data_IF_699488327097
#
_entry.id   IF_699488327097
#
_cell.length_a   1.000
_cell.length_b   1.000
_cell.length_c   1.000
_cell.angle_alpha   90.00
_cell.angle_beta   90.00
_cell.angle_gamma   90.00
#
_symmetry.space_group_name_H-M   'P 1'
#
loop_
_entity.id
_entity.type
_entity.pdbx_description
1 polymer ?
#
# COMPACT_ATOMS: atom_id res chain seq x y z
N UNK A 1 -3.15 18.74 -21.69
CA UNK A 1 -4.17 18.07 -21.03
C UNK A 1 -2.90 17.33 -20.15
N UNK A 2 -3.38 17.35 -18.57
CA UNK A 2 -2.48 16.82 -17.71
C UNK A 2 -2.32 15.42 -17.82
N UNK A 3 -1.94 14.61 -17.50
CA UNK A 3 -1.83 13.19 -18.35
C UNK A 3 -1.89 12.86 -16.84
N UNK A 4 -3.22 11.92 -16.73
CA UNK A 4 -2.99 10.76 -15.59
C UNK A 4 -2.52 10.15 -15.22
N UNK A 5 -2.03 10.35 -13.28
CA UNK A 5 -0.73 9.89 -12.91
C UNK A 5 -1.62 8.48 -12.16
N UNK A 6 -1.12 7.44 -12.14
CA UNK A 6 -1.43 6.11 -11.84
C UNK A 6 -0.35 5.71 -11.11
N UNK A 7 -0.86 5.15 -9.46
CA UNK A 7 0.07 4.98 -8.13
C UNK A 7 -0.44 3.57 -7.69
N UNK A 8 0.40 2.44 -7.88
CA UNK A 8 0.31 1.34 -7.21
C UNK A 8 0.69 1.17 -5.62
N UNK A 9 0.29 1.35 -4.82
CA UNK A 9 0.51 1.08 -3.61
C UNK A 9 0.41 -0.63 -3.21
N UNK A 10 1.89 -1.02 -1.99
CA UNK A 10 2.36 -2.01 -1.97
C UNK A 10 2.53 -2.31 -0.46
N UNK A 11 1.77 -2.96 0.19
CA UNK A 11 1.49 -2.88 1.41
C UNK A 11 1.56 -4.08 2.06
N UNK A 12 3.32 -4.40 3.11
CA UNK A 12 3.48 -5.84 3.83
C UNK A 12 4.25 -6.33 5.31
N UNK A 13 3.75 -5.01 5.70
CA UNK A 13 4.08 -4.63 7.06
C UNK A 13 4.22 -5.80 8.36
N UNK A 14 3.16 -6.23 8.15
CA UNK A 14 2.94 -7.23 9.20
C UNK A 14 2.21 -8.74 8.43
N UNK A 15 1.16 -9.07 8.66
CA UNK A 15 0.68 -10.34 8.20
C UNK A 15 -0.04 -10.19 7.10
N UNK A 16 -1.02 -9.39 6.66
CA UNK A 16 -1.78 -9.18 5.23
C UNK A 16 -0.53 -8.57 4.21
N UNK A 17 -0.85 -9.14 2.95
CA UNK A 17 -0.33 -8.78 1.64
C UNK A 17 -1.10 -8.25 1.05
N UNK A 18 -1.19 -6.48 0.86
CA UNK A 18 -2.07 -5.67 0.33
C UNK A 18 -1.38 -4.89 -1.34
N UNK A 19 -2.21 -4.68 -2.09
CA UNK A 19 -2.07 -3.93 -3.55
C UNK A 19 -3.10 -3.04 -3.55
N UNK A 20 -2.94 -1.71 -4.23
CA UNK A 20 -4.24 -0.69 -3.74
C UNK A 20 -3.99 -0.04 -5.39
N UNK A 21 -4.51 0.09 -6.18
CA UNK A 21 -4.18 1.14 -7.36
C UNK A 21 -5.27 2.39 -7.42
N UNK A 22 -4.59 3.59 -7.50
CA UNK A 22 -5.08 5.03 -7.13
C UNK A 22 -4.79 5.48 -8.87
N UNK A 23 -5.79 6.59 -9.28
CA UNK A 23 -5.78 7.20 -10.26
C UNK A 23 -6.08 8.32 -10.07
N UNK A 24 -4.61 9.73 -9.88
CA UNK A 24 -5.40 10.73 -9.43
C UNK A 24 -6.21 11.12 -7.85
N UNK A 25 -5.72 10.15 -6.85
CA UNK A 25 -6.48 10.40 -6.05
C UNK A 25 -7.42 9.36 -5.92
N UNK A 26 -8.38 8.78 -6.91
CA UNK A 26 -9.44 8.15 -6.91
C UNK A 26 -8.96 6.36 -6.29
N UNK A 27 -9.73 6.22 -5.59
CA UNK A 27 -9.19 4.40 -5.31
C UNK A 27 -9.97 4.02 -6.48
N UNK A 28 -9.58 3.19 -7.47
CA UNK A 28 -9.91 1.87 -8.56
C UNK A 28 -9.36 0.64 -7.67
N UNK A 29 -9.18 0.12 -7.40
CA UNK A 29 -8.90 -1.10 -6.93
C UNK A 29 -8.09 -1.62 -5.22
N UNK A 30 -8.51 -2.26 -4.24
CA UNK A 30 -7.67 -2.69 -3.14
C UNK A 30 -8.26 -4.06 -3.07
N UNK A 31 -6.64 -5.25 -2.79
CA UNK A 31 -6.65 -6.34 -2.98
C UNK A 31 -5.54 -6.58 -1.78
N UNK A 32 -6.61 -7.39 -1.02
CA UNK A 32 -5.59 -8.02 0.28
C UNK A 32 -5.34 -9.82 0.45
N UNK A 33 -5.03 -9.82 0.60
CA UNK A 33 -4.14 -11.23 0.55
C UNK A 33 -4.09 -11.95 2.25
N UNK A 34 -4.95 -12.37 3.33
CA UNK A 34 -5.08 -11.93 4.60
C UNK A 34 -4.58 -13.75 4.94
N UNK A 35 -3.73 -13.88 6.28
CA UNK A 35 -2.72 -15.23 6.27
C UNK A 35 -3.49 -15.73 7.47
N UNK A 36 -4.41 -16.67 6.99
CA UNK A 36 -5.57 -16.98 8.58
C UNK A 36 -4.71 -18.27 9.00
N UNK A 37 -3.03 -18.29 8.54
CA UNK A 37 -2.18 -19.25 9.60
C UNK A 37 -2.04 -18.96 10.87
N UNK A 38 -1.57 -17.89 10.86
CA UNK A 38 -1.60 -16.87 12.09
C UNK A 38 -2.67 -17.14 13.30
N UNK A 39 -4.05 -17.56 13.10
CA UNK A 39 -5.10 -17.45 14.11
C UNK A 39 -5.04 -18.67 14.67
N UNK A 40 -3.86 -20.35 14.10
CA UNK A 40 -3.68 -21.41 14.84
C UNK A 40 -2.40 -20.91 15.91
N UNK A 41 -1.43 -20.04 16.03
CA UNK A 41 -0.78 -19.55 16.81
C UNK A 41 -0.68 -18.88 17.38
N UNK A 42 -1.94 -18.08 17.95
CA UNK A 42 -2.56 -17.11 18.97
C UNK A 42 -1.87 -15.62 18.53
N UNK A 43 -1.34 -15.21 17.31
CA UNK A 43 -0.77 -14.14 16.78
C UNK A 43 0.10 -14.61 15.91
N UNK A 44 0.89 -13.27 15.14
CA UNK A 44 1.51 -13.12 14.03
C UNK A 44 3.06 -14.03 13.98
N UNK A 45 3.59 -14.90 13.63
CA UNK A 45 4.48 -15.89 13.54
C UNK A 45 5.17 -14.98 12.38
N UNK A 46 6.35 -14.12 12.80
CA UNK A 46 7.21 -13.56 11.68
C UNK A 46 7.79 -13.99 10.16
N UNK A 47 8.43 -15.33 10.75
CA UNK A 47 8.99 -16.30 9.80
C UNK A 47 7.91 -16.32 8.60
N UNK A 48 6.69 -17.09 8.93
CA UNK A 48 5.51 -17.80 7.98
C UNK A 48 4.81 -16.51 7.39
N UNK A 49 4.95 -15.38 7.81
CA UNK A 49 4.09 -13.97 7.57
C UNK A 49 5.19 -13.42 6.30
N UNK A 50 6.88 -13.74 6.47
CA UNK A 50 7.54 -13.16 5.22
C UNK A 50 7.37 -14.29 4.12
N UNK A 51 7.75 -15.52 4.62
CA UNK A 51 7.23 -16.51 3.55
C UNK A 51 5.52 -16.79 3.11
N UNK A 52 4.53 -16.04 3.53
CA UNK A 52 3.29 -15.63 2.77
C UNK A 52 3.12 -14.57 2.35
N UNK A 53 3.59 -13.54 2.19
CA UNK A 53 4.01 -12.44 1.74
C UNK A 53 4.97 -12.95 -0.21
N UNK A 54 5.78 -13.67 0.19
CA UNK A 54 6.72 -14.03 -0.88
C UNK A 54 5.74 -14.73 -1.88
N UNK A 55 4.84 -15.25 -1.09
CA UNK A 55 3.79 -16.05 -2.15
C UNK A 55 2.67 -15.33 -3.10
N UNK A 56 2.61 -14.64 -2.54
CA UNK A 56 1.23 -13.33 -2.31
C UNK A 56 1.73 -11.86 -2.73
N UNK A 57 2.46 -11.86 -2.93
CA UNK A 57 2.68 -10.23 -3.29
C UNK A 57 2.54 -10.45 -4.97
N UNK A 58 2.79 -11.66 -5.58
CA UNK A 58 2.72 -11.06 -7.20
C UNK A 58 1.24 -11.43 -7.69
N UNK A 59 1.02 -12.22 -7.05
CA UNK A 59 -0.89 -12.62 -7.59
C UNK A 59 -1.71 -11.11 -6.91
N UNK A 60 -1.35 -10.49 -6.07
CA UNK A 60 -1.94 -9.87 -5.59
C UNK A 60 -2.02 -8.19 -5.91
N UNK A 61 -0.96 -7.92 -6.57
CA UNK A 61 -0.23 -6.87 -7.26
C UNK A 61 -1.44 -7.36 -8.86
N UNK A 62 -0.89 -8.25 -9.74
CA UNK A 62 -1.38 -8.73 -10.63
C UNK A 62 -3.30 -8.39 -10.53
N UNK A 63 -3.64 -9.07 -9.52
CA UNK A 63 -5.30 -8.77 -9.24
C UNK A 63 -5.51 -7.16 -9.13
N UNK A 64 -4.71 -6.69 -8.34
CA UNK A 64 -4.54 -5.04 -8.39
C UNK A 64 -5.30 -4.58 -9.70
N UNK A 65 -4.17 -4.68 -10.49
CA UNK A 65 -3.25 -3.83 -11.58
C UNK A 65 -4.77 -4.30 -12.27
N UNK A 66 -5.18 -6.05 -12.81
CA UNK A 66 -6.52 -6.19 -13.00
C UNK A 66 -7.74 -5.95 -12.80
N UNK A 67 -7.79 -5.69 -11.25
CA UNK A 67 -9.63 -4.83 -11.09
C UNK A 67 -9.24 -3.26 -11.21
N UNK A 68 -8.29 -2.77 -11.31
CA UNK A 68 -8.14 -1.05 -12.08
C UNK A 68 -8.19 -0.76 -13.42
N UNK A 69 -8.62 -2.10 -13.95
CA UNK A 69 -8.84 -2.15 -15.34
C UNK A 69 -7.85 -1.36 -16.62
N UNK A 70 -6.26 -1.17 -16.09
CA UNK A 70 -5.14 -0.70 -16.42
C UNK A 70 -3.95 -1.78 -16.89
N UNK A 71 -3.65 -1.28 -17.54
CA UNK A 71 -2.39 -2.29 -17.56
C UNK A 71 -0.77 -1.67 -17.12
N UNK A 72 0.51 -2.12 -16.51
CA UNK A 72 1.14 -1.99 -15.88
C UNK A 72 1.77 -0.92 -16.64
N UNK A 73 1.86 -0.88 -17.65
CA UNK A 73 2.74 0.23 -18.59
C UNK A 73 2.14 1.74 -18.23
N UNK A 74 0.82 1.77 -17.55
CA UNK A 74 0.31 2.62 -17.29
C UNK A 74 0.37 3.76 -16.16
N UNK A 75 0.94 2.66 -15.13
CA UNK A 75 1.35 2.83 -13.99
C UNK A 75 2.67 4.08 -13.86
N UNK A 76 2.51 5.33 -13.31
CA UNK A 76 3.26 6.26 -13.05
C UNK A 76 4.52 6.27 -12.07
N UNK A 77 3.90 5.42 -11.19
CA UNK A 77 4.66 5.57 -9.90
C UNK A 77 4.62 3.96 -8.53
N UNK A 78 5.67 3.40 -8.67
CA UNK A 78 4.99 2.07 -7.51
C UNK A 78 5.38 3.19 -5.55
N UNK A 79 4.59 2.97 -5.01
CA UNK A 79 4.63 2.88 -3.43
C UNK A 79 4.51 1.97 -2.56
N UNK A 80 5.65 1.90 -1.55
CA UNK A 80 5.59 1.24 -0.62
C UNK A 80 6.06 1.26 0.86
N UNK A 81 5.32 0.32 2.26
CA UNK A 81 5.47 0.97 2.81
C UNK A 81 7.25 0.40 3.15
N UNK A 82 7.77 1.53 3.46
CA UNK A 82 9.11 1.23 4.11
C UNK A 82 9.50 1.20 5.83
N UNK A 83 7.60 1.57 6.49
CA UNK A 83 8.14 0.71 7.84
C UNK A 83 7.48 1.96 8.47
N UNK A 84 7.20 1.67 10.23
CA UNK A 84 7.65 0.57 11.12
C UNK A 84 6.94 -0.92 10.48
N UNK A 85 7.23 -1.68 11.09
CA UNK A 85 6.41 -3.31 10.62
C UNK A 85 7.76 -4.39 11.21
N UNK A 86 7.43 -5.95 10.78
CA UNK A 86 8.06 -6.90 10.56
C UNK A 86 9.24 -6.88 9.63
N UNK A 87 10.55 -6.85 9.69
CA UNK A 87 11.31 -6.96 8.92
C UNK A 87 11.74 -7.75 7.89
N UNK A 88 11.26 -9.00 7.82
CA UNK A 88 11.07 -9.98 7.16
C UNK A 88 9.86 -9.82 5.99
N UNK A 89 8.58 -9.41 6.46
CA UNK A 89 7.81 -9.06 5.80
C UNK A 89 7.89 -8.00 4.91
N UNK A 90 8.37 -6.35 5.54
CA UNK A 90 9.35 -5.31 4.91
C UNK A 90 10.01 -5.58 3.64
N UNK A 91 10.79 -6.36 3.82
CA UNK A 91 11.93 -6.60 3.05
C UNK A 91 11.01 -7.75 1.25
N UNK A 92 10.05 -8.11 1.85
CA UNK A 92 8.80 -8.76 0.53
C UNK A 92 8.72 -7.87 0.11
N UNK A 93 8.09 -6.80 0.44
CA UNK A 93 7.20 -5.63 -0.72
C UNK A 93 7.70 -5.00 -0.75
N UNK A 94 9.52 -4.55 -0.04
CA UNK A 94 10.28 -3.23 -0.60
C UNK A 94 11.05 -4.00 -2.13
N UNK A 95 11.44 -5.07 -1.59
CA UNK A 95 12.40 -5.37 -2.98
C UNK A 95 11.25 -5.75 -4.19
N UNK A 96 10.24 -6.47 -4.18
CA UNK A 96 9.31 -6.51 -5.15
C UNK A 96 9.24 -4.90 -5.83
N UNK A 97 8.93 -4.11 -4.99
CA UNK A 97 8.37 -2.83 -5.49
C UNK A 97 9.56 -1.73 -5.93
N UNK A 98 10.71 -2.66 -6.08
CA UNK A 98 12.09 -2.02 -6.39
C UNK A 98 12.05 -2.06 -7.77
N UNK A 99 12.17 -3.72 -7.34
CA UNK A 99 12.62 -4.59 -8.75
C UNK A 99 11.25 -4.34 -9.57
N UNK A 100 10.07 -4.03 -9.41
CA UNK A 100 8.73 -4.12 -10.34
C UNK A 100 8.81 -2.53 -10.83
N UNK A 101 9.01 -1.57 -10.51
CA UNK A 101 9.08 -0.06 -10.76
C UNK A 101 10.27 0.28 -11.35
N UNK A 102 11.91 -0.48 -10.92
CA UNK A 102 13.06 -0.33 -12.09
C UNK A 102 12.37 -1.35 -13.33
N UNK A 103 12.17 -1.93 -13.63
CA UNK A 103 11.67 -2.99 -14.95
C UNK A 103 10.62 -1.68 -15.79
N UNK A 104 9.73 -1.53 -15.00
CA UNK A 104 9.52 -0.32 -15.48
C UNK A 104 9.55 1.35 -16.01
N UNK A 105 11.05 1.47 -15.64
CA UNK A 105 11.29 2.89 -15.55
C UNK A 105 10.65 3.88 -14.87
N UNK A 106 9.63 3.25 -13.93
CA UNK A 106 8.79 4.72 -12.90
C UNK A 106 9.63 4.86 -11.74
N UNK A 107 9.47 6.15 -11.02
CA UNK A 107 9.15 6.20 -9.50
C UNK A 107 9.42 5.53 -8.66
N UNK A 108 9.95 5.36 -7.82
CA UNK A 108 9.61 4.21 -6.44
C UNK A 108 9.19 5.41 -5.18
N UNK A 109 8.22 5.06 -4.28
CA UNK A 109 8.25 6.21 -3.31
C UNK A 109 7.78 5.46 -2.04
N UNK A 110 8.60 5.80 -0.82
CA UNK A 110 8.97 5.08 0.53
C UNK A 110 7.97 5.76 1.09
N UNK A 111 6.70 5.02 1.83
CA UNK A 111 6.05 5.44 2.38
C UNK A 111 5.76 5.01 3.86
N UNK A 112 5.84 5.76 5.18
CA UNK A 112 5.78 5.45 6.27
C UNK A 112 3.96 5.05 7.18
N UNK A 113 4.37 3.79 7.65
CA UNK A 113 3.34 2.99 7.46
C UNK A 113 2.37 3.40 8.54
N UNK A 114 2.39 4.78 9.25
CA UNK A 114 1.28 5.25 10.06
C UNK A 114 1.27 6.45 9.47
N UNK A 115 1.55 7.30 8.55
CA UNK A 115 1.37 8.39 8.12
C UNK A 115 0.44 7.70 6.31
N UNK A 116 0.34 6.35 6.22
CA UNK A 116 -0.25 5.88 5.32
C UNK A 116 -1.94 5.46 5.97
N UNK A 117 -2.03 5.37 7.29
CA UNK A 117 -2.60 5.12 8.01
C UNK A 117 -3.78 6.52 8.37
N UNK A 118 -2.81 7.74 8.34
CA UNK A 118 -3.32 8.91 8.33
C UNK A 118 -4.02 9.53 6.97
N UNK A 119 -3.08 9.46 6.00
CA UNK A 119 -3.44 9.53 4.27
C UNK A 119 -4.55 8.84 3.62
N UNK A 120 -5.23 7.40 4.34
CA UNK A 120 -6.04 6.46 4.04
C UNK A 120 -7.39 7.43 3.74
N UNK A 121 -7.79 8.29 5.26
CA UNK A 121 -8.29 9.34 5.04
C UNK A 121 -8.74 10.28 3.92
N UNK A 122 -7.95 10.80 2.90
CA UNK A 122 -7.99 11.36 2.18
C UNK A 122 -8.00 11.13 0.46
N UNK A 123 -7.89 9.58 0.39
CA UNK A 123 -8.24 8.61 -0.89
C UNK A 123 -9.86 8.94 -1.47
N UNK A 124 -10.00 9.18 -2.13
CA UNK A 124 -11.52 9.67 -2.87
C UNK A 124 -11.82 8.11 -3.41
N UNK A 125 -13.52 7.51 -2.67
CA UNK A 125 -13.84 6.27 -3.43
C UNK A 125 -14.77 6.73 -4.86
N UNK A 126 -14.79 7.77 -4.87
CA UNK A 126 -15.34 7.85 -6.57
C UNK A 126 -14.79 9.33 -6.98
N UNK A 127 -15.05 9.74 -8.39
CA UNK A 127 -14.45 11.45 -8.72
C UNK A 127 -15.20 12.33 -8.58
N UNK A 128 -16.39 11.92 -8.80
CA UNK A 128 -17.54 12.67 -7.73
C UNK A 128 -17.71 13.21 -5.78
N UNK A 129 -16.56 12.55 -5.54
CA UNK A 129 -16.65 12.58 -4.01
C UNK A 129 -16.17 14.05 -3.48
N UNK A 130 -17.28 14.77 -3.53
CA UNK A 130 -17.35 16.32 -3.22
C UNK A 130 -16.41 16.24 -1.51
N UNK A 131 -15.79 16.97 -1.22
CA UNK A 131 -15.32 17.29 0.40
C UNK A 131 -15.37 15.94 1.03
N UNK A 132 -14.39 15.62 1.06
CA UNK A 132 -13.88 14.71 2.32
C UNK A 132 -14.29 15.00 3.56
N UNK A 133 -15.41 14.34 4.49
CA UNK A 133 -15.40 14.69 6.07
C UNK A 133 -14.22 15.30 6.94
N UNK A 134 -14.23 16.27 7.67
CA UNK A 134 -13.50 16.97 8.50
C UNK A 134 -12.94 15.68 8.86
N UNK A 135 -11.39 15.97 8.96
CA UNK A 135 -10.57 14.49 9.87
C UNK A 135 -10.80 14.73 11.20
N UNK A 136 -11.49 13.18 11.72
CA UNK A 136 -11.63 12.98 13.39
C UNK A 136 -10.55 13.43 13.73
N UNK A 137 -10.33 14.21 15.10
CA UNK A 137 -10.29 15.21 16.02
C UNK A 137 -8.18 14.06 16.54
N UNK A 138 -8.70 12.66 16.44
CA UNK A 138 -7.84 11.63 16.73
C UNK A 138 -6.57 11.71 15.61
N UNK A 139 -6.92 12.07 14.27
CA UNK A 139 -6.18 12.16 12.94
C UNK A 139 -5.10 13.51 13.14
N UNK A 140 -5.66 14.28 13.38
CA UNK A 140 -4.72 15.99 14.18
C UNK A 140 -4.18 15.45 14.82
N UNK A 141 -4.49 14.88 16.11
CA UNK A 141 -3.59 14.34 17.45
C UNK A 141 -2.36 13.19 16.87
N UNK A 142 -2.66 12.94 16.08
CA UNK A 142 -1.70 11.86 15.09
C UNK A 142 -0.55 12.72 14.36
N UNK A 143 -1.09 13.41 13.51
CA UNK A 143 -0.17 14.22 12.75
C UNK A 143 0.52 15.12 13.50
N UNK A 144 0.21 16.02 14.84
CA UNK A 144 1.01 16.14 15.48
C UNK A 144 2.31 15.81 16.40
N UNK A 145 1.99 14.69 16.87
CA UNK A 145 2.97 13.57 17.74
C UNK A 145 3.89 13.28 16.46
N UNK A 146 3.28 12.50 15.02
CA UNK A 146 4.88 12.66 13.74
C UNK A 146 5.44 13.42 13.99
N UNK A 147 4.43 15.00 13.73
CA UNK A 147 5.75 16.06 13.73
C UNK A 147 6.85 15.93 14.37
N UNK A 148 6.29 15.82 16.09
CA UNK A 148 7.52 15.69 17.16
C UNK A 148 8.69 14.75 16.85
N UNK A 149 8.66 13.72 16.00
CA UNK A 149 9.20 12.59 16.03
C UNK A 149 10.59 12.97 14.86
N UNK A 150 10.30 14.01 14.23
CA UNK A 150 11.05 13.99 12.88
C UNK A 150 11.02 15.74 12.77
#
# INVERSE_FOLDING_TARGET
>A
MDKDIYILGIESSCDDTSAAVLKNGVLLSNVTASQAVHESYGGVVPELASRAHQQNVVPVVHEAIKRAGITKEQLSAVAFTRGPGLMGSLLVGVNFAKGFARSLGIPLIDVNHLQGHVMAHFIKESEDAHSQPPLPSSVYWYREEIRKLY
#
